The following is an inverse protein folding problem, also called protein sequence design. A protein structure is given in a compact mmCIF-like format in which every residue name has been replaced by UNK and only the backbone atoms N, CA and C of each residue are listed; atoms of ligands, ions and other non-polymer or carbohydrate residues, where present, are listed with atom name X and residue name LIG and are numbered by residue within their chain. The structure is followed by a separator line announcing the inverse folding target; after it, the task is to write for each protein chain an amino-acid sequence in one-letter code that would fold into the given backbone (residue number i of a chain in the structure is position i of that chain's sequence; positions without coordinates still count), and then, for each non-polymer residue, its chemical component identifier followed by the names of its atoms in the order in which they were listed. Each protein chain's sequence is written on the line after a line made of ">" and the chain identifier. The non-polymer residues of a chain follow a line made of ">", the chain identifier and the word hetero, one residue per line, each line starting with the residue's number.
data_IF_918496368731
#
_entry.id   IF_918496368731
#
_cell.length_a   1.000
_cell.length_b   1.000
_cell.length_c   1.000
_cell.angle_alpha   90.00
_cell.angle_beta   90.00
_cell.angle_gamma   90.00
#
_symmetry.space_group_name_H-M   'P 1'
#
loop_
_entity.id
_entity.type
_entity.pdbx_description
1 polymer ?
#
# COMPACT_ATOMS: atom_id res chain seq x y z
N UNK A 1 4.73 42.17 -8.99
CA UNK A 1 4.64 40.39 -9.45
C UNK A 1 3.73 40.63 -8.70
N UNK A 2 2.56 40.53 -9.01
CA UNK A 2 1.16 40.27 -8.53
C UNK A 2 0.90 38.63 -7.81
N UNK A 3 1.12 38.47 -6.74
CA UNK A 3 1.00 37.49 -5.47
C UNK A 3 -0.19 36.31 -6.55
N UNK A 4 0.03 35.58 -6.75
CA UNK A 4 -0.82 34.70 -7.20
C UNK A 4 -1.39 34.09 -6.00
N UNK A 5 -2.63 34.65 -5.24
CA UNK A 5 -3.57 33.56 -4.29
C UNK A 5 -3.53 32.17 -4.68
N UNK A 6 -2.95 31.21 -4.35
CA UNK A 6 -3.40 29.65 -4.59
C UNK A 6 -4.32 29.28 -3.47
N UNK A 7 -5.71 29.53 -3.90
CA UNK A 7 -7.31 29.32 -3.35
C UNK A 7 -7.71 28.39 -3.65
N UNK A 8 -7.53 27.14 -2.76
CA UNK A 8 -7.38 25.50 -2.87
C UNK A 8 -8.90 25.74 -2.49
N UNK A 9 -9.70 24.85 -3.26
CA UNK A 9 -10.41 24.32 -3.08
C UNK A 9 -11.08 24.16 -1.73
N UNK A 10 -11.68 24.36 -1.11
CA UNK A 10 -12.57 23.87 0.27
C UNK A 10 -12.56 22.46 0.43
N UNK A 11 -13.12 21.29 -1.05
CA UNK A 11 -12.86 20.62 -0.95
C UNK A 11 -11.36 19.36 -1.02
N UNK A 12 -9.86 20.42 -1.12
CA UNK A 12 -8.84 19.82 -1.16
C UNK A 12 -8.48 19.18 -0.12
N UNK A 13 -9.46 19.65 0.84
CA UNK A 13 -8.79 18.58 2.43
C UNK A 13 -9.23 17.46 2.41
N UNK A 14 -10.20 16.59 1.63
CA UNK A 14 -10.37 15.50 1.71
C UNK A 14 -9.11 14.92 0.67
N UNK A 15 -8.29 15.37 -0.24
CA UNK A 15 -6.97 15.02 -0.68
C UNK A 15 -6.06 14.66 -0.01
N UNK A 16 -5.80 15.84 1.36
CA UNK A 16 -4.84 15.87 2.33
C UNK A 16 -5.54 14.31 3.19
N UNK A 17 -6.65 14.62 3.39
CA UNK A 17 -6.88 13.27 4.61
C UNK A 17 -6.63 11.81 4.08
N UNK A 18 -7.15 11.70 2.92
CA UNK A 18 -6.97 10.37 1.67
C UNK A 18 -4.90 10.01 2.25
N UNK A 19 -4.17 10.77 1.89
CA UNK A 19 -2.81 10.97 2.18
C UNK A 19 -2.41 10.25 3.33
N UNK A 20 -2.75 11.13 4.23
CA UNK A 20 -2.59 10.75 6.16
C UNK A 20 -3.32 9.58 5.83
N UNK A 21 -4.34 9.05 5.72
CA UNK A 21 -5.04 7.79 6.05
C UNK A 21 -4.04 6.74 5.06
N UNK A 22 -3.74 7.16 3.84
CA UNK A 22 -2.42 6.44 3.40
C UNK A 22 -1.24 6.04 3.81
N UNK A 23 -0.64 6.89 5.30
CA UNK A 23 0.26 7.49 5.19
C UNK A 23 0.33 6.07 6.86
N UNK A 24 -0.47 6.37 7.45
CA UNK A 24 -1.19 5.49 8.61
C UNK A 24 -0.94 4.17 8.15
N UNK A 25 -1.66 3.72 7.34
CA UNK A 25 -1.49 2.14 6.45
C UNK A 25 -0.38 1.48 6.07
N UNK A 26 0.79 2.51 5.64
CA UNK A 26 2.22 2.28 5.37
C UNK A 26 2.70 1.81 6.93
N UNK A 27 2.42 2.70 7.66
CA UNK A 27 2.96 2.03 9.09
C UNK A 27 2.36 1.12 9.00
N UNK A 28 0.89 0.58 9.33
CA UNK A 28 0.42 -0.46 9.62
C UNK A 28 1.31 -1.87 8.78
N UNK A 29 1.51 -1.62 7.83
CA UNK A 29 2.28 -2.70 6.63
C UNK A 29 3.71 -2.72 6.91
N UNK A 30 4.05 -1.69 7.77
CA UNK A 30 5.89 -1.72 8.41
C UNK A 30 5.34 -2.60 9.41
N UNK A 31 4.90 -2.70 10.53
CA UNK A 31 4.52 -3.23 11.62
C UNK A 31 4.53 -4.90 11.17
N UNK A 32 3.77 -5.20 10.34
CA UNK A 32 3.18 -6.62 9.94
C UNK A 32 4.70 -6.97 9.36
N UNK A 33 5.46 -6.29 8.63
CA UNK A 33 6.84 -6.77 8.36
C UNK A 33 7.80 -6.84 9.75
N UNK A 34 7.81 -5.88 10.26
CA UNK A 34 8.36 -6.28 12.08
C UNK A 34 7.95 -7.79 12.34
N UNK A 35 6.70 -8.03 12.50
CA UNK A 35 6.18 -8.81 13.04
C UNK A 35 6.66 -10.52 12.58
N UNK A 36 6.81 -10.18 10.97
CA UNK A 36 6.94 -11.63 10.39
C UNK A 36 8.30 -11.61 10.21
N UNK A 37 9.43 -10.78 10.48
CA UNK A 37 10.97 -10.74 10.83
C UNK A 37 10.94 -11.41 11.85
N UNK A 38 10.71 -11.09 13.00
CA UNK A 38 10.86 -11.39 14.51
C UNK A 38 10.07 -12.88 14.39
N UNK A 39 9.20 -13.23 14.00
CA UNK A 39 8.40 -14.38 13.95
C UNK A 39 9.56 -15.52 13.15
N UNK A 40 10.04 -15.31 11.98
CA UNK A 40 10.47 -16.09 11.04
C UNK A 40 12.84 -15.88 11.57
N UNK A 41 12.93 -14.97 12.61
CA UNK A 41 14.27 -14.76 12.92
C UNK A 41 15.06 -14.21 12.03
N UNK A 42 14.39 -13.39 11.17
CA UNK A 42 15.28 -13.12 10.11
C UNK A 42 16.00 -11.58 10.80
N UNK A 43 17.17 -11.71 10.71
CA UNK A 43 18.32 -10.72 11.59
C UNK A 43 18.37 -9.65 10.38
N UNK A 44 18.68 -8.22 10.98
CA UNK A 44 19.45 -7.26 9.85
C UNK A 44 20.68 -7.47 9.73
N UNK A 45 21.51 -7.17 8.19
CA UNK A 45 20.64 -6.44 7.14
C UNK A 45 19.81 -7.23 6.40
N UNK A 46 19.74 -8.78 6.77
CA UNK A 46 18.84 -9.53 5.42
C UNK A 46 17.40 -8.54 5.22
N UNK A 47 16.98 -8.32 4.09
CA UNK A 47 16.00 -8.17 3.42
C UNK A 47 14.93 -9.18 3.04
N UNK A 48 15.53 -10.30 2.53
CA UNK A 48 15.14 -11.65 2.15
C UNK A 48 15.19 -12.70 3.08
N UNK A 49 14.64 -13.98 3.52
CA UNK A 49 15.07 -14.89 4.07
C UNK A 49 15.77 -15.73 3.31
N UNK A 50 16.42 -16.48 3.56
CA UNK A 50 16.72 -17.52 2.49
C UNK A 50 16.33 -19.12 2.36
N UNK A 51 15.26 -19.65 1.37
CA UNK A 51 14.75 -20.61 1.69
C UNK A 51 15.74 -21.75 2.12
N UNK A 52 16.77 -22.13 1.87
CA UNK A 52 17.77 -23.47 2.09
C UNK A 52 17.83 -22.86 3.55
N UNK A 53 17.46 -22.02 4.51
CA UNK A 53 18.15 -21.48 5.46
C UNK A 53 16.89 -21.58 6.83
N UNK A 54 15.25 -20.92 5.82
CA UNK A 54 14.33 -21.26 6.53
C UNK A 54 12.94 -21.96 5.92
N UNK A 55 12.77 -23.02 6.17
CA UNK A 55 11.58 -23.44 5.66
C UNK A 55 10.23 -22.51 5.62
N UNK A 56 10.16 -21.46 6.69
CA UNK A 56 8.79 -20.10 6.48
C UNK A 56 9.47 -19.03 5.55
N UNK A 57 10.67 -18.97 5.12
CA UNK A 57 11.50 -18.37 4.13
C UNK A 57 10.34 -17.50 3.20
N UNK A 58 9.37 -18.15 2.75
CA UNK A 58 8.84 -17.70 1.65
C UNK A 58 7.44 -17.03 2.22
N UNK A 59 7.67 -17.13 3.82
CA UNK A 59 5.66 -16.01 4.32
C UNK A 59 6.60 -14.88 4.16
N UNK A 60 7.86 -15.05 5.04
CA UNK A 60 8.17 -13.63 5.29
C UNK A 60 8.77 -12.54 4.25
N UNK A 61 9.20 -13.38 3.00
CA UNK A 61 9.44 -12.78 1.67
C UNK A 61 8.03 -12.51 0.74
N UNK A 62 7.05 -13.04 1.11
CA UNK A 62 5.89 -12.68 0.64
C UNK A 62 5.28 -11.08 1.09
N UNK A 63 5.46 -11.36 2.76
CA UNK A 63 4.89 -10.03 3.26
C UNK A 63 5.73 -8.89 2.98
N UNK A 64 7.54 -8.98 2.95
CA UNK A 64 8.25 -8.36 2.50
C UNK A 64 8.16 -7.65 0.99
N UNK A 65 7.55 -8.77 0.28
CA UNK A 65 7.58 -8.02 -0.95
C UNK A 65 6.39 -7.54 -1.40
N UNK A 66 5.30 -7.80 -1.10
CA UNK A 66 4.16 -6.73 -0.84
C UNK A 66 4.07 -5.62 -0.14
N UNK A 67 5.02 -5.41 1.04
CA UNK A 67 5.05 -4.03 1.23
C UNK A 67 5.91 -3.18 0.31
N UNK A 68 6.74 -3.64 -0.04
CA UNK A 68 7.93 -3.24 -1.23
C UNK A 68 7.32 -2.54 -2.17
N UNK A 69 6.25 -3.46 -2.68
CA UNK A 69 5.46 -3.16 -4.10
C UNK A 69 4.89 -1.89 -3.88
N UNK A 70 4.07 -1.98 -2.44
CA UNK A 70 3.30 -0.95 -2.40
C UNK A 70 4.27 1.01 -1.63
N UNK A 71 5.80 0.45 -1.68
CA UNK A 71 6.42 1.73 -1.44
C UNK A 71 7.29 2.25 -3.17
N UNK A 72 7.10 0.90 -3.85
CA UNK A 72 7.59 1.22 -5.40
C UNK A 72 6.28 2.10 -6.49
N UNK A 73 5.20 1.94 -5.78
CA UNK A 73 4.04 2.63 -6.38
C UNK A 73 3.41 4.26 -5.36
N UNK A 74 4.07 3.84 -4.38
CA UNK A 74 3.80 5.30 -3.61
C UNK A 74 3.90 6.49 -3.89
N UNK A 75 5.30 7.12 -4.32
CA UNK A 75 5.59 8.09 -5.08
C UNK A 75 4.66 8.40 -6.16
N UNK A 76 4.11 7.85 -7.08
CA UNK A 76 3.37 7.69 -8.49
C UNK A 76 1.93 8.20 -7.71
N UNK A 77 1.73 7.58 -6.86
CA UNK A 77 0.17 7.29 -6.51
C UNK A 77 -0.09 8.94 -5.50
N UNK A 78 1.03 9.31 -5.11
CA UNK A 78 0.64 10.49 -4.02
C UNK A 78 1.42 11.75 -5.10
N UNK A 79 2.03 11.63 -6.24
CA UNK A 79 2.36 12.84 -6.97
C UNK A 79 0.89 12.81 -8.05
N UNK A 80 0.53 11.91 -8.34
CA UNK A 80 -1.04 12.02 -9.09
C UNK A 80 -2.52 12.52 -8.09
N UNK A 81 -2.56 11.93 -6.81
CA UNK A 81 -3.18 12.34 -6.32
C UNK A 81 -2.94 13.81 -5.97
N UNK A 82 -2.53 14.49 -5.31
CA UNK A 82 -1.88 15.87 -5.47
C UNK A 82 -1.92 17.12 -6.74
N UNK A 83 -1.31 16.42 -7.30
CA UNK A 83 -1.71 16.83 -8.89
C UNK A 83 -2.92 17.27 -9.80
N UNK A 84 -3.77 16.22 -9.51
CA UNK A 84 -4.90 15.58 -10.20
C UNK A 84 -6.32 16.56 -9.03
N UNK A 85 -5.91 16.05 -7.87
CA UNK A 85 -6.47 16.85 -6.55
C UNK A 85 -6.89 18.27 -6.71
N UNK A 86 -5.94 19.30 -7.44
CA UNK A 86 -5.59 20.53 -7.67
C UNK A 86 -7.19 21.01 -8.59
N UNK A 87 -7.32 19.99 -9.57
CA UNK A 87 -8.87 20.45 -10.54
C UNK A 87 -9.57 19.89 -10.23
N UNK A 88 -9.83 18.28 -9.76
CA UNK A 88 -10.56 17.58 -9.35
C UNK A 88 -10.72 17.02 -7.90
N UNK A 89 -10.09 17.56 -7.05
CA UNK A 89 -10.60 16.82 -5.39
C UNK A 89 -11.26 15.69 -5.16
N UNK A 90 -12.80 15.75 -5.24
CA UNK A 90 -13.62 14.83 -4.93
C UNK A 90 -13.04 13.29 -5.94
N UNK A 91 -13.31 13.46 -6.73
CA UNK A 91 -12.98 12.12 -7.99
C UNK A 91 -11.22 11.24 -7.24
N UNK A 92 -10.71 12.80 -7.33
CA UNK A 92 -8.93 12.11 -6.99
C UNK A 92 -8.90 11.73 -5.31
N UNK A 93 -9.73 12.33 -4.16
CA UNK A 93 -10.17 11.64 -3.03
C UNK A 93 -10.98 10.39 -2.91
N UNK A 94 -11.43 9.94 -3.55
CA UNK A 94 -13.01 8.72 -4.07
C UNK A 94 -11.46 7.45 -4.38
N UNK A 95 -10.97 7.91 -5.45
CA UNK A 95 -9.93 7.16 -6.22
C UNK A 95 -8.77 7.04 -5.17
N UNK A 96 -8.39 7.75 -4.57
CA UNK A 96 -7.33 7.27 -3.55
C UNK A 96 -8.00 6.77 -3.02
N UNK A 97 -8.98 6.80 -1.98
CA UNK A 97 -9.33 6.01 -1.11
C UNK A 97 -9.73 4.71 -1.23
N UNK A 98 -10.50 4.45 -2.75
CA UNK A 98 -10.30 3.12 -2.84
C UNK A 98 -9.15 2.56 -3.84
N UNK A 99 -8.04 3.05 -4.18
CA UNK A 99 -7.07 2.38 -4.09
C UNK A 99 -6.25 2.06 -2.68
N UNK A 100 -6.79 2.07 -1.75
CA UNK A 100 -6.22 2.23 -0.25
C UNK A 100 -7.09 1.15 0.35
N UNK A 101 -8.19 0.75 0.04
CA UNK A 101 -8.93 -0.10 0.29
C UNK A 101 -8.54 -1.49 -0.80
N UNK A 102 -8.27 -1.65 -2.03
CA UNK A 102 -7.55 -2.45 -3.08
C UNK A 102 -5.80 -2.86 -2.04
N UNK A 103 -5.37 -2.19 -2.29
CA UNK A 103 -4.32 -2.06 -1.56
C UNK A 103 -3.59 -2.80 0.44
N UNK A 104 -4.85 -2.47 1.00
CA UNK A 104 -5.10 -3.25 2.06
C UNK A 104 -5.29 -4.75 1.68
N UNK A 105 -6.40 -5.29 0.56
CA UNK A 105 -6.54 -6.57 0.26
C UNK A 105 -5.55 -7.14 -0.40
N UNK A 106 -5.18 -6.50 -1.23
CA UNK A 106 -3.74 -7.26 -2.00
C UNK A 106 -2.75 -7.22 -1.02
N UNK A 107 -1.78 -6.60 0.31
CA UNK A 107 -0.99 -6.71 0.95
C UNK A 107 -1.60 -7.88 1.77
N UNK A 108 -3.18 -8.18 1.96
CA UNK A 108 -3.32 -9.10 2.94
C UNK A 108 -3.53 -10.63 2.11
N UNK A 109 -4.03 -10.52 0.95
CA UNK A 109 -3.63 -11.63 0.47
C UNK A 109 -2.67 -12.31 -0.41
N UNK A 110 -1.34 -11.23 -0.02
CA UNK A 110 -0.06 -11.58 -0.77
C UNK A 110 0.34 -12.14 0.54
N UNK A 111 0.18 -12.09 1.41
CA UNK A 111 0.70 -12.34 2.91
C UNK A 111 0.47 -13.40 3.23
N UNK A 112 -0.66 -14.30 2.69
CA UNK A 112 -1.10 -15.78 3.06
C UNK A 112 -0.36 -16.70 2.33
N UNK A 113 0.84 -16.86 1.85
CA UNK A 113 1.93 -17.11 1.25
C UNK A 113 1.52 -18.36 -0.51
N UNK A 114 0.38 -18.02 -0.93
CA UNK A 114 0.26 -18.14 -2.08
C UNK A 114 -0.18 -17.25 -3.16
N UNK A 115 0.97 -17.27 -3.79
CA UNK A 115 1.11 -16.25 -5.10
C UNK A 115 -0.23 -16.41 -5.79
N UNK A 116 -0.98 -16.97 -6.10
CA UNK A 116 -1.88 -16.90 -7.00
C UNK A 116 -3.21 -16.31 -6.14
N UNK A 117 -3.57 -16.06 -5.05
CA UNK A 117 -4.75 -15.47 -4.32
C UNK A 117 -4.04 -14.20 -4.41
N UNK A 118 -3.49 -12.94 -5.02
CA UNK A 118 -3.23 -11.73 -5.62
C UNK A 118 -4.38 -11.07 -6.01
N UNK A 119 -5.31 -12.21 -6.29
CA UNK A 119 -6.38 -11.78 -7.32
C UNK A 119 -7.47 -12.21 -6.42
N UNK A 120 -7.89 -12.72 -5.72
CA UNK A 120 -9.05 -13.29 -4.96
C UNK A 120 -10.10 -11.99 -5.06
N UNK A 121 -9.86 -10.83 -4.98
CA UNK A 121 -11.14 -9.92 -5.27
C UNK A 121 -11.88 -9.95 -6.43
N UNK A 122 -11.12 -10.31 -7.71
CA UNK A 122 -11.53 -10.93 -8.74
C UNK A 122 -12.39 -11.90 -9.16
N UNK A 123 -12.33 -12.48 -8.03
CA UNK A 123 -13.13 -13.85 -8.19
C UNK A 123 -14.69 -13.99 -7.19
N UNK A 124 -15.02 -12.73 -7.11
CA UNK A 124 -16.92 -12.84 -6.63
C UNK A 124 -17.45 -12.77 -7.77
N UNK A 125 -17.22 -13.53 -9.41
CA UNK A 125 -17.43 -14.39 -10.33
C UNK A 125 -16.68 -15.79 -10.74
N UNK A 126 -16.77 -16.38 -9.21
CA UNK A 126 -16.87 -18.26 -9.84
C UNK A 126 -16.79 -18.86 -8.79
N UNK A 127 -18.40 -18.89 -8.19
CA UNK A 127 -18.57 -20.25 -7.70
C UNK A 127 -18.61 -21.37 -8.41
N UNK A 128 -18.07 -22.57 -8.39
CA UNK A 128 -18.12 -24.09 -8.77
C UNK A 128 -16.74 -24.69 -8.73
#
# INVERSE_FOLDING_TARGET
>A
MAGVEIVLPREYSYVVMVIVVYSFFNIWMIRQVVKARKKYNVPYPTLYAIESENRDAKFFNCVQRAHQNTLEMLHFVFTHLVLGGIKHPLICSILGFLYTVARYFYFVGYSTGVPDKRLTIGYICHTS
#
